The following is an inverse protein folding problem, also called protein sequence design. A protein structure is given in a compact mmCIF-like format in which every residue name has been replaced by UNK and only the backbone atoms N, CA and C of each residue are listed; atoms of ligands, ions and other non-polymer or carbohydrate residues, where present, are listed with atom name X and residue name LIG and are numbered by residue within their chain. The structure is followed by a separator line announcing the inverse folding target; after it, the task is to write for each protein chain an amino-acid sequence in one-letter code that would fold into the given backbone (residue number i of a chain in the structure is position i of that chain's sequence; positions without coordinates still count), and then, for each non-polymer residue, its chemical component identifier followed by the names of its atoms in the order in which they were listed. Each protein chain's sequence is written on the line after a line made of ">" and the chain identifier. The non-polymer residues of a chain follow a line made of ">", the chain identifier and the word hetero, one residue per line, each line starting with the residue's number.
data_IF_627570667542
#
_entry.id   IF_627570667542
#
_cell.length_a   1.000
_cell.length_b   1.000
_cell.length_c   1.000
_cell.angle_alpha   90.00
_cell.angle_beta   90.00
_cell.angle_gamma   90.00
#
_symmetry.space_group_name_H-M   'P 1'
#
loop_
_entity.id
_entity.type
_entity.pdbx_description
1 polymer ?
#
# COMPACT_ATOMS: atom_id res chain seq x y z
N UNK A 1 12.23 -2.22 13.56
CA UNK A 1 10.63 -1.77 13.54
C UNK A 1 9.77 -1.55 14.32
N UNK A 2 9.63 -0.43 14.47
CA UNK A 2 7.76 -0.23 15.65
C UNK A 2 6.31 -0.85 15.40
N UNK A 3 6.06 -1.46 15.52
CA UNK A 3 4.42 -1.47 14.40
C UNK A 3 3.50 -0.49 15.49
N UNK A 4 2.63 0.26 14.85
CA UNK A 4 2.15 1.61 15.65
C UNK A 4 0.61 0.80 16.65
N UNK A 5 -0.07 -0.61 15.80
CA UNK A 5 -1.05 -1.19 17.02
C UNK A 5 -0.72 -2.50 17.71
N UNK A 6 0.44 -2.56 17.38
CA UNK A 6 0.62 -4.07 17.92
C UNK A 6 0.79 -3.71 19.40
N UNK A 7 0.41 -4.52 20.61
CA UNK A 7 -0.03 -4.38 21.80
C UNK A 7 -0.40 -3.50 22.25
N UNK A 8 -1.25 -2.71 21.35
CA UNK A 8 -2.11 -1.68 21.77
C UNK A 8 -2.93 -1.63 22.92
N UNK A 9 -3.64 -2.72 23.06
CA UNK A 9 -4.71 -2.80 23.68
C UNK A 9 -3.52 -3.52 25.19
N UNK A 10 -3.22 -2.91 26.35
CA UNK A 10 -3.35 -3.79 27.58
C UNK A 10 -4.04 -4.33 28.59
N UNK A 11 -4.12 -5.65 29.17
CA UNK A 11 -5.52 -5.95 29.73
C UNK A 11 -5.94 -5.10 31.05
N UNK A 12 -6.42 -3.62 30.62
CA UNK A 12 -7.35 -3.32 31.54
C UNK A 12 -8.02 -2.45 31.11
N UNK A 13 -9.38 -3.14 31.53
CA UNK A 13 -10.60 -2.11 31.52
C UNK A 13 -11.49 -2.01 30.15
N UNK A 14 -10.97 -2.25 28.56
CA UNK A 14 -11.10 -2.21 27.56
C UNK A 14 -11.52 -3.54 27.18
N UNK A 15 -11.72 -4.52 27.89
CA UNK A 15 -12.17 -5.73 27.27
C UNK A 15 -13.39 -6.41 28.38
N UNK A 16 -13.75 -5.87 29.24
CA UNK A 16 -14.66 -6.35 30.23
C UNK A 16 -15.54 -7.06 29.50
N UNK A 17 -16.07 -6.37 28.49
CA UNK A 17 -16.98 -6.89 27.57
C UNK A 17 -16.92 -6.62 26.26
N UNK A 18 -17.47 -7.86 24.96
CA UNK A 18 -17.54 -7.59 23.38
C UNK A 18 -17.59 -5.74 23.18
N UNK A 19 -18.77 -5.09 23.57
CA UNK A 19 -18.60 -3.92 23.91
C UNK A 19 -17.59 -3.21 24.04
N UNK A 20 -17.67 -3.03 25.26
CA UNK A 20 -16.30 -2.29 25.53
C UNK A 20 -15.20 -2.36 24.38
N UNK A 21 -14.59 -3.53 23.92
CA UNK A 21 -13.83 -3.89 22.36
C UNK A 21 -13.94 -2.93 21.54
N UNK A 22 -15.25 -3.12 21.31
CA UNK A 22 -15.80 -2.76 20.20
C UNK A 22 -15.75 -1.27 19.72
N UNK A 23 -16.13 -0.14 21.25
CA UNK A 23 -15.84 0.88 21.39
C UNK A 23 -14.76 1.23 21.43
N UNK A 24 -13.46 0.74 22.46
CA UNK A 24 -12.19 1.24 21.91
C UNK A 24 -11.75 1.09 20.61
N UNK A 25 -12.10 -0.12 19.57
CA UNK A 25 -11.74 0.11 18.17
C UNK A 25 -12.34 0.92 17.69
N UNK A 26 -13.38 1.39 17.68
CA UNK A 26 -14.09 2.51 17.11
C UNK A 26 -13.20 4.10 17.50
N UNK A 27 -12.83 4.11 18.73
CA UNK A 27 -12.15 5.33 19.15
C UNK A 27 -10.86 5.72 18.64
N UNK A 28 -10.22 4.35 18.21
CA UNK A 28 -9.00 4.33 17.74
C UNK A 28 -9.10 4.19 16.64
N UNK A 29 -10.34 4.37 15.61
CA UNK A 29 -10.29 4.27 14.01
C UNK A 29 -9.74 3.00 13.64
N UNK A 30 -9.92 1.80 14.13
CA UNK A 30 -9.54 0.46 13.27
C UNK A 30 -10.76 -0.20 13.19
N UNK A 31 -12.05 0.51 13.34
CA UNK A 31 -13.06 -0.08 13.04
C UNK A 31 -13.80 0.90 11.75
N UNK A 32 -14.77 0.64 10.86
CA UNK A 32 -15.42 1.12 10.03
C UNK A 32 -16.72 1.11 9.98
N UNK A 33 -17.56 1.87 10.09
CA UNK A 33 -19.39 1.40 10.21
C UNK A 33 -19.49 0.98 8.55
N UNK A 34 -19.62 0.04 8.22
CA UNK A 34 -20.39 -0.11 6.77
C UNK A 34 -21.98 -0.34 6.74
N UNK A 35 -22.38 0.02 5.75
CA UNK A 35 -24.14 0.15 5.04
C UNK A 35 -23.73 -0.97 4.53
N UNK A 36 -24.56 -2.57 5.19
CA UNK A 36 -25.10 -3.52 3.74
C UNK A 36 -26.21 -3.09 3.68
N UNK A 37 -26.26 -3.34 2.27
CA UNK A 37 -27.91 -3.06 1.63
C UNK A 37 -28.41 -4.64 1.59
N UNK A 38 -28.65 -4.97 2.58
CA UNK A 38 -29.01 -6.48 3.04
C UNK A 38 -30.57 -6.02 2.54
N UNK A 39 -31.78 -6.29 1.48
CA UNK A 39 -33.01 -6.61 1.48
C UNK A 39 -33.66 -4.96 0.60
N UNK A 40 -33.61 -5.37 -1.01
CA UNK A 40 -34.41 -4.54 -1.26
C UNK A 40 -35.87 -5.15 -1.55
N UNK A 41 -36.97 -4.52 -1.04
CA UNK A 41 -38.34 -4.92 -1.59
C UNK A 41 -38.92 -4.15 -2.78
N UNK A 42 -39.50 -4.98 -3.65
CA UNK A 42 -40.42 -4.89 -4.44
C UNK A 42 -41.30 -4.00 -4.16
N UNK A 43 -40.96 -2.67 -4.70
CA UNK A 43 -42.17 -1.71 -4.41
C UNK A 43 -42.85 -1.95 -5.96
N UNK A 44 -44.26 -1.80 -5.84
CA UNK A 44 -45.54 -2.42 -6.26
C UNK A 44 -44.87 -1.54 -7.77
N UNK A 45 -45.62 -2.57 -8.85
CA UNK A 45 -45.47 -2.48 -10.01
C UNK A 45 -46.50 -0.99 -10.60
N UNK A 46 -46.43 -0.08 -11.21
CA UNK A 46 -47.12 1.07 -11.68
C UNK A 46 -47.57 0.77 -13.30
N UNK A 47 -48.26 0.25 -14.19
CA UNK A 47 -48.92 -0.23 -15.55
C UNK A 47 -47.67 1.00 -16.95
N UNK A 48 -46.33 1.16 -15.82
CA UNK A 48 -45.75 2.36 -16.91
C UNK A 48 -43.79 1.34 -17.04
N UNK A 49 -44.21 0.21 -16.41
CA UNK A 49 -42.85 -0.04 -16.25
C UNK A 49 -41.79 0.06 -15.66
N UNK A 50 -41.97 1.11 -14.68
CA UNK A 50 -40.61 1.73 -14.21
C UNK A 50 -40.72 0.55 -12.49
N UNK A 51 -39.66 -0.23 -12.75
CA UNK A 51 -39.47 -0.93 -10.98
C UNK A 51 -39.10 0.56 -10.17
N UNK A 52 -39.68 0.50 -8.89
CA UNK A 52 -38.85 1.51 -8.09
C UNK A 52 -38.59 0.34 -6.97
N UNK A 53 -36.99 0.48 -6.76
CA UNK A 53 -36.61 -0.38 -6.06
C UNK A 53 -35.84 0.96 -4.46
N UNK A 54 -36.60 0.50 -3.62
CA UNK A 54 -36.76 1.12 -2.24
C UNK A 54 -35.87 0.73 -1.18
N UNK A 55 -34.07 0.70 -1.01
CA UNK A 55 -33.66 0.08 -0.08
C UNK A 55 -34.38 0.28 1.20
N UNK A 56 -34.60 -0.75 2.11
CA UNK A 56 -35.33 -0.67 3.45
C UNK A 56 -33.99 -0.93 4.31
N UNK A 57 -33.17 0.22 5.17
CA UNK A 57 -32.40 0.39 5.96
C UNK A 57 -32.76 -0.07 7.28
N UNK A 58 -32.82 -1.66 7.46
CA UNK A 58 -33.17 -1.72 9.06
C UNK A 58 -31.80 -1.97 10.00
N UNK A 59 -31.98 -1.84 11.22
CA UNK A 59 -30.50 -1.31 12.11
C UNK A 59 -29.82 -2.45 12.00
N UNK A 60 -30.30 -4.10 11.35
CA UNK A 60 -29.27 -4.64 10.79
C UNK A 60 -28.34 -4.26 9.84
N UNK A 61 -29.00 -3.65 8.86
CA UNK A 61 -27.77 -3.21 7.98
C UNK A 61 -26.85 -2.20 8.48
N UNK A 62 -26.22 -2.14 9.38
CA UNK A 62 -24.97 -1.39 9.76
C UNK A 62 -24.12 -2.64 10.31
N UNK A 63 -23.41 -3.00 9.51
CA UNK A 63 -22.12 -3.58 9.56
C UNK A 63 -20.83 -2.99 10.31
N UNK A 64 -20.04 -3.44 11.07
CA UNK A 64 -18.56 -3.14 11.63
C UNK A 64 -17.46 -3.97 10.30
N UNK A 65 -16.96 -3.01 9.76
CA UNK A 65 -15.08 -3.88 9.00
C UNK A 65 -14.32 -3.22 9.73
N UNK A 66 -13.47 -3.74 9.83
CA UNK A 66 -11.64 -3.30 10.02
C UNK A 66 -11.20 -2.79 9.54
N UNK A 67 -10.75 -1.59 9.58
CA UNK A 67 -9.81 -0.72 8.64
C UNK A 67 -8.62 -1.36 7.95
N UNK A 68 -9.12 -0.91 6.46
CA UNK A 68 -8.05 -1.65 5.56
C UNK A 68 -6.60 -1.66 6.23
N UNK A 69 -6.25 -0.10 6.74
CA UNK A 69 -5.27 0.02 7.17
C UNK A 69 -4.22 -0.98 8.34
N UNK A 70 -5.48 -1.44 9.04
CA UNK A 70 -5.31 -2.24 10.04
C UNK A 70 -4.78 -3.78 9.41
N UNK A 71 -5.16 -3.87 8.32
CA UNK A 71 -4.81 -5.70 7.39
C UNK A 71 -3.09 -4.92 6.70
N UNK A 72 -3.28 -3.99 6.74
CA UNK A 72 -2.23 -3.60 5.84
C UNK A 72 -0.47 -3.63 6.93
N UNK A 73 -0.69 -3.03 8.01
CA UNK A 73 -0.02 -3.34 8.97
C UNK A 73 0.37 -5.00 9.41
N UNK A 74 -0.53 -5.36 9.66
CA UNK A 74 -0.34 -6.43 9.99
C UNK A 74 0.21 -7.67 9.12
N UNK A 75 -0.62 -7.54 7.61
CA UNK A 75 0.44 -8.02 6.48
C UNK A 75 2.32 -7.47 6.95
N UNK A 76 2.27 -6.19 7.00
CA UNK A 76 3.97 -5.80 7.64
C UNK A 76 4.25 -6.58 8.43
N UNK A 77 3.66 -6.78 9.99
CA UNK A 77 3.80 -7.32 11.22
C UNK A 77 4.19 -8.84 10.63
N UNK A 78 3.42 -9.54 9.84
CA UNK A 78 3.72 -10.77 9.64
C UNK A 78 4.51 -10.96 8.99
N UNK A 79 5.38 -10.31 7.60
CA UNK A 79 6.57 -10.37 7.43
C UNK A 79 7.85 -10.37 7.71
N UNK A 80 7.45 -9.36 8.48
CA UNK A 80 8.87 -9.14 9.71
C UNK A 80 8.71 -9.84 10.49
N UNK A 81 7.56 -10.89 11.60
CA UNK A 81 7.61 -11.76 12.15
C UNK A 81 8.07 -13.24 11.67
N UNK A 82 7.88 -13.24 10.05
CA UNK A 82 8.36 -14.87 9.54
C UNK A 82 8.96 -13.86 8.44
N UNK A 83 10.14 -13.00 8.23
CA UNK A 83 11.12 -13.05 7.70
C UNK A 83 12.08 -13.76 6.77
N UNK A 84 12.37 -15.28 7.92
CA UNK A 84 13.13 -15.98 7.90
C UNK A 84 12.74 -17.08 6.74
N UNK A 85 11.19 -16.93 6.66
CA UNK A 85 11.13 -17.86 5.30
C UNK A 85 10.42 -17.14 4.29
N UNK A 86 10.98 -16.10 4.18
CA UNK A 86 11.05 -14.95 2.73
C UNK A 86 12.07 -14.75 1.77
N UNK A 87 12.18 -15.04 0.82
CA UNK A 87 13.38 -15.52 0.00
C UNK A 87 14.12 -16.61 0.21
N UNK A 88 14.31 -17.77 1.24
CA UNK A 88 14.33 -19.06 0.60
C UNK A 88 13.74 -19.67 -0.74
N UNK A 89 12.60 -19.69 -0.96
CA UNK A 89 12.31 -20.12 -2.45
C UNK A 89 13.35 -19.58 -3.70
N UNK A 90 13.41 -17.86 -3.20
CA UNK A 90 13.92 -17.12 -4.52
C UNK A 90 15.86 -17.93 -4.50
N UNK A 91 16.22 -17.93 -3.56
CA UNK A 91 17.59 -18.64 -4.08
C UNK A 91 18.01 -20.50 -4.06
N UNK A 92 16.61 -21.07 -4.00
CA UNK A 92 16.00 -22.30 -4.36
C UNK A 92 16.07 -22.34 -5.89
N UNK A 93 15.24 -21.21 -6.51
CA UNK A 93 15.02 -21.19 -7.62
C UNK A 93 15.98 -20.81 -8.49
N UNK A 94 17.21 -19.75 -8.18
CA UNK A 94 18.21 -19.09 -8.85
C UNK A 94 19.02 -20.78 -8.96
N UNK A 95 19.32 -21.43 -8.04
CA UNK A 95 20.46 -22.46 -8.10
C UNK A 95 19.47 -23.55 -9.25
N UNK A 96 18.08 -23.93 -8.90
CA UNK A 96 17.50 -24.58 -10.01
C UNK A 96 17.52 -24.38 -11.39
N UNK A 97 17.33 -22.40 -11.81
CA UNK A 97 17.24 -22.30 -13.26
C UNK A 97 18.96 -22.32 -13.65
N UNK A 98 20.01 -21.88 -12.27
CA UNK A 98 21.05 -21.83 -13.02
C UNK A 98 21.82 -23.35 -13.24
N UNK A 99 21.29 -24.37 -12.66
CA UNK A 99 21.70 -25.46 -13.34
C UNK A 99 20.50 -25.97 -14.54
N UNK A 100 19.39 -25.77 -14.63
CA UNK A 100 18.78 -25.68 -16.55
C UNK A 100 19.62 -25.22 -17.31
N UNK A 101 19.86 -23.78 -16.88
CA UNK A 101 20.33 -23.03 -17.93
C UNK A 101 22.25 -22.97 -18.28
N UNK A 102 22.88 -23.86 -17.76
CA UNK A 102 24.11 -23.93 -17.06
C UNK A 102 24.48 -24.22 -18.79
N UNK A 103 25.67 -23.73 -19.51
CA UNK A 103 26.68 -23.46 -20.71
C UNK A 103 25.37 -23.14 -21.94
N UNK A 104 23.83 -22.96 -21.64
CA UNK A 104 23.17 -22.75 -22.63
C UNK A 104 23.08 -20.94 -23.37
N UNK A 105 23.24 -21.10 -24.63
CA UNK A 105 23.19 -19.31 -24.79
C UNK A 105 22.32 -18.78 -24.19
N UNK A 106 22.11 -17.53 -24.33
CA UNK A 106 21.26 -16.20 -23.57
C UNK A 106 19.47 -16.29 -24.05
N UNK A 107 19.69 -16.73 -25.23
CA UNK A 107 18.44 -17.07 -25.88
C UNK A 107 17.48 -17.93 -25.07
N UNK A 108 18.42 -18.95 -25.16
CA UNK A 108 17.45 -19.72 -24.14
C UNK A 108 17.10 -19.88 -23.27
N UNK A 109 17.90 -18.96 -21.90
CA UNK A 109 17.98 -18.34 -20.99
C UNK A 109 16.42 -17.53 -20.94
N UNK A 110 16.80 -16.67 -21.36
CA UNK A 110 15.66 -15.88 -21.51
C UNK A 110 14.19 -15.83 -22.27
N UNK A 111 13.96 -17.10 -23.03
CA UNK A 111 13.01 -17.96 -23.57
C UNK A 111 12.61 -18.92 -21.79
N UNK A 112 13.48 -19.40 -21.26
CA UNK A 112 13.26 -20.22 -20.29
C UNK A 112 12.57 -19.30 -18.86
N UNK A 113 13.31 -18.07 -18.73
CA UNK A 113 13.14 -16.91 -17.89
C UNK A 113 11.63 -16.59 -18.13
N UNK A 114 11.28 -16.27 -19.29
CA UNK A 114 9.99 -15.58 -19.50
C UNK A 114 8.78 -16.85 -18.87
N UNK A 115 9.14 -18.08 -19.59
CA UNK A 115 7.89 -19.27 -19.22
C UNK A 115 7.71 -19.46 -18.09
N UNK A 116 9.19 -19.17 -17.35
CA UNK A 116 8.98 -19.32 -15.13
C UNK A 116 8.02 -17.35 -14.95
N UNK A 117 8.53 -16.94 -15.33
CA UNK A 117 7.77 -15.60 -15.47
C UNK A 117 6.35 -15.64 -15.60
N UNK A 118 5.86 -16.10 -16.70
CA UNK A 118 4.65 -16.28 -16.92
C UNK A 118 3.97 -16.77 -15.74
N UNK A 119 4.54 -18.17 -15.56
CA UNK A 119 3.81 -19.14 -14.50
C UNK A 119 3.80 -18.44 -13.15
N UNK A 120 4.91 -18.40 -12.50
CA UNK A 120 4.48 -17.17 -11.58
C UNK A 120 3.70 -16.46 -11.84
N UNK A 121 3.33 -15.54 -12.14
CA UNK A 121 2.58 -14.62 -12.43
C UNK A 121 0.98 -15.25 -12.82
N UNK A 122 0.91 -16.30 -13.47
CA UNK A 122 -0.80 -16.75 -13.65
C UNK A 122 -0.92 -17.42 -12.68
N UNK A 123 -0.11 -17.52 -11.41
CA UNK A 123 -0.74 -17.91 -10.18
C UNK A 123 -1.44 -17.01 -9.69
N UNK A 124 -1.32 -15.80 -9.21
CA UNK A 124 -1.46 -14.45 -8.86
C UNK A 124 -2.48 -13.91 -9.48
N UNK A 125 -2.25 -13.25 -10.81
CA UNK A 125 -3.30 -12.59 -11.73
C UNK A 125 -4.15 -13.41 -12.48
N UNK A 126 -5.61 -13.72 -12.84
CA UNK A 126 -6.26 -14.10 -13.34
C UNK A 126 -6.22 -13.63 -14.25
N UNK A 127 -6.13 -13.42 -15.53
CA UNK A 127 -6.20 -13.02 -17.26
C UNK A 127 -7.69 -13.44 -17.36
N UNK A 128 -8.54 -14.23 -17.12
CA UNK A 128 -9.32 -14.76 -17.40
C UNK A 128 -10.54 -14.41 -16.49
N UNK A 129 -10.40 -13.87 -15.30
CA UNK A 129 -11.21 -12.85 -14.50
C UNK A 129 -11.30 -11.50 -14.95
N UNK A 130 -10.99 -11.47 -15.78
CA UNK A 130 -11.18 -9.68 -16.52
C UNK A 130 -12.90 -8.84 -16.57
N UNK A 131 -13.12 -8.22 -16.03
CA UNK A 131 -14.73 -6.97 -15.70
C UNK A 131 -14.78 -7.73 -14.52
N UNK A 132 -15.33 -7.03 -13.78
CA UNK A 132 -16.25 -5.62 -12.84
C UNK A 132 -15.71 -5.34 -11.30
N UNK A 133 -15.24 -4.43 -11.53
CA UNK A 133 -15.39 -3.16 -9.87
C UNK A 133 -15.00 -2.06 -10.80
N UNK A 134 -16.10 -1.17 -10.92
CA UNK A 134 -17.02 0.17 -11.28
C UNK A 134 -16.27 0.50 -9.98
N UNK A 135 -15.14 1.44 -9.55
CA UNK A 135 -14.78 1.98 -8.52
C UNK A 135 -13.78 1.53 -7.67
N UNK A 136 -12.99 0.64 -8.52
CA UNK A 136 -11.70 0.06 -7.20
C UNK A 136 -10.57 0.23 -8.49
N UNK A 137 -9.23 0.02 -8.08
CA UNK A 137 -8.15 -0.05 -9.38
C UNK A 137 -7.95 -1.56 -9.06
N UNK A 138 -9.19 -2.12 -10.48
CA UNK A 138 -8.78 -3.43 -10.50
C UNK A 138 -7.02 -3.65 -11.28
N UNK A 139 -7.09 -4.75 -11.30
CA UNK A 139 -5.61 -5.34 -12.26
C UNK A 139 -6.22 -4.71 -13.91
N UNK A 140 -4.86 -4.08 -14.24
CA UNK A 140 -5.27 -3.42 -15.74
C UNK A 140 -4.43 -4.16 -16.59
N UNK A 141 -4.93 -4.78 -17.80
CA UNK A 141 -4.61 -6.39 -18.13
C UNK A 141 -3.25 -5.12 -19.60
N UNK A 142 -3.13 -3.89 -19.82
CA UNK A 142 -2.45 -3.16 -20.53
C UNK A 142 -1.61 -2.31 -19.51
N UNK A 143 -1.45 -2.74 -18.04
CA UNK A 143 -0.60 -2.74 -17.36
C UNK A 143 0.60 -3.41 -16.88
N UNK A 144 1.76 -2.98 -16.94
CA UNK A 144 3.42 -3.74 -16.51
C UNK A 144 2.52 -4.92 -15.32
N UNK A 145 2.98 -6.00 -15.47
CA UNK A 145 2.69 -6.89 -14.80
C UNK A 145 3.43 -6.57 -13.24
N UNK A 146 4.49 -6.32 -13.07
CA UNK A 146 4.66 -5.86 -11.87
C UNK A 146 4.09 -4.88 -11.40
N UNK A 147 3.25 -3.81 -11.92
CA UNK A 147 2.69 -3.02 -11.08
C UNK A 147 1.18 -3.98 -10.73
N UNK A 148 0.83 -4.66 -11.50
CA UNK A 148 -0.57 -5.87 -10.75
C UNK A 148 -0.14 -5.94 -10.19
N UNK A 149 1.04 -7.15 -9.44
CA UNK A 149 1.23 -7.68 -8.37
C UNK A 149 1.70 -7.02 -7.40
N UNK A 150 2.06 -5.62 -8.01
CA UNK A 150 2.27 -4.50 -6.59
C UNK A 150 0.47 -4.63 -6.00
N UNK A 151 -0.14 -4.28 -6.78
CA UNK A 151 -2.09 -4.33 -6.26
C UNK A 151 -2.43 -5.42 -6.07
N UNK A 152 -2.17 -6.44 -6.24
CA UNK A 152 -2.33 -8.09 -5.39
C UNK A 152 -1.71 -7.96 -4.01
N UNK A 153 -0.51 -7.70 -4.01
CA UNK A 153 0.10 -7.60 -2.49
C UNK A 153 -0.33 -6.92 -1.68
N UNK A 154 -1.20 -5.49 -2.46
CA UNK A 154 -1.86 -4.70 -1.55
C UNK A 154 -3.25 -5.31 -1.16
N UNK A 155 -4.06 -6.41 -1.59
CA UNK A 155 -5.39 -6.93 -1.51
C UNK A 155 -5.44 -7.97 -0.59
N UNK A 156 -3.95 -9.20 -0.61
CA UNK A 156 -3.55 -9.83 0.17
C UNK A 156 -3.51 -9.22 1.94
N UNK A 157 -3.07 -8.05 1.98
CA UNK A 157 -2.95 -7.27 3.45
C UNK A 157 -4.58 -6.73 3.34
N UNK A 158 -5.19 -6.42 2.61
CA UNK A 158 -6.58 -6.13 2.68
C UNK A 158 -7.29 -7.19 3.64
N UNK A 159 -7.32 -8.61 2.80
CA UNK A 159 -8.32 -9.60 3.19
C UNK A 159 -7.69 -10.12 4.69
N UNK A 160 -6.92 -9.65 5.41
CA UNK A 160 -6.24 -9.76 6.86
C UNK A 160 -7.44 -9.29 7.52
N UNK A 161 -8.28 -7.94 7.26
CA UNK A 161 -9.19 -7.96 7.95
C UNK A 161 -10.07 -8.73 8.19
N UNK A 162 -10.60 -9.79 7.58
CA UNK A 162 -11.41 -11.13 7.85
C UNK A 162 -11.17 -11.81 8.91
N UNK A 163 -9.71 -11.36 9.24
CA UNK A 163 -8.55 -12.52 9.98
C UNK A 163 -9.22 -11.96 12.10
N UNK A 164 -10.32 -12.10 12.24
CA UNK A 164 -10.87 -11.47 13.62
C UNK A 164 -9.86 -11.81 14.64
N UNK A 165 -9.31 -13.46 15.03
CA UNK A 165 -8.22 -13.91 16.06
C UNK A 165 -7.03 -13.81 15.57
N UNK A 166 -6.19 -13.40 14.68
CA UNK A 166 -5.07 -12.99 14.16
C UNK A 166 -4.70 -11.58 14.82
N UNK A 167 -6.15 -10.93 14.64
CA UNK A 167 -6.36 -9.24 14.65
C UNK A 167 -6.14 -9.11 16.02
N UNK A 168 -7.45 -9.77 16.52
CA UNK A 168 -6.97 -9.49 18.03
C UNK A 168 -5.89 -9.61 19.01
N UNK A 169 -4.84 -10.75 18.65
CA UNK A 169 -4.00 -11.38 19.24
C UNK A 169 -2.65 -10.26 18.64
N UNK A 170 -2.76 -10.02 17.54
CA UNK A 170 -1.89 -8.98 17.65
C UNK A 170 -2.02 -7.39 17.96
N UNK A 171 -3.13 -6.97 18.19
CA UNK A 171 -3.25 -5.80 18.76
C UNK A 171 -2.95 -6.39 20.71
N UNK A 172 -3.44 -7.22 21.15
CA UNK A 172 -2.83 -7.77 22.17
C UNK A 172 -1.36 -7.90 22.63
N UNK A 173 -0.87 -7.90 21.56
CA UNK A 173 0.66 -8.04 21.79
C UNK A 173 1.36 -9.72 21.81
N UNK A 174 0.39 -10.36 21.80
CA UNK A 174 0.58 -11.95 21.98
C UNK A 174 1.69 -12.37 21.17
N UNK A 175 2.90 -12.16 21.31
CA UNK A 175 4.63 -12.65 21.09
C UNK A 175 3.79 -14.39 20.52
N UNK A 176 4.11 -14.94 21.11
CA UNK A 176 3.71 -16.48 21.40
C UNK A 176 2.31 -16.69 20.27
N UNK A 177 1.49 -16.49 19.79
CA UNK A 177 0.71 -16.35 19.30
C UNK A 177 1.20 -16.73 18.07
N UNK A 178 2.34 -15.79 17.76
CA UNK A 178 3.03 -15.75 15.73
C UNK A 178 3.78 -16.72 15.92
N UNK A 179 3.85 -18.08 16.08
CA UNK A 179 4.87 -19.41 16.21
C UNK A 179 4.35 -20.14 15.03
N UNK A 180 5.31 -20.89 14.80
CA UNK A 180 5.19 -21.79 13.76
C UNK A 180 4.03 -22.76 13.22
N UNK A 181 3.40 -23.08 14.60
CA UNK A 181 1.95 -23.42 14.31
C UNK A 181 0.96 -22.80 13.35
N UNK A 182 1.04 -21.30 13.34
CA UNK A 182 -0.05 -20.25 12.96
C UNK A 182 0.47 -20.15 11.85
N UNK A 183 1.83 -20.23 11.36
CA UNK A 183 2.15 -20.58 9.86
C UNK A 183 1.69 -22.25 9.00
N UNK A 184 1.71 -22.76 9.74
CA UNK A 184 1.33 -24.18 9.16
C UNK A 184 -0.24 -24.34 9.39
N UNK A 185 -1.06 -23.49 9.97
CA UNK A 185 -2.64 -23.32 10.30
C UNK A 185 -3.28 -22.60 9.26
N UNK A 186 -2.62 -21.51 9.10
CA UNK A 186 -3.04 -20.35 9.03
C UNK A 186 -3.04 -20.67 6.88
N UNK A 187 -4.57 -20.48 6.35
CA UNK A 187 -4.18 -20.52 5.09
C UNK A 187 -3.67 -18.64 4.71
N UNK A 188 -3.99 -17.81 5.20
CA UNK A 188 -3.85 -16.37 4.35
C UNK A 188 -2.30 -16.22 4.73
N UNK A 189 -1.96 -16.77 6.00
CA UNK A 189 -0.31 -16.34 6.32
C UNK A 189 0.31 -17.23 4.63
N UNK A 190 0.25 -18.62 4.95
CA UNK A 190 0.35 -19.17 3.88
C UNK A 190 -0.04 -18.78 2.40
N UNK A 191 -0.49 -17.64 2.37
CA UNK A 191 -0.35 -17.55 0.81
C UNK A 191 -0.15 -15.88 0.72
N UNK A 192 0.29 -15.05 2.11
CA UNK A 192 1.40 -14.28 2.00
C UNK A 192 2.74 -14.80 1.25
N UNK A 193 3.42 -15.18 2.73
CA UNK A 193 4.56 -15.77 2.37
C UNK A 193 4.67 -16.32 0.56
N UNK A 194 4.07 -17.05 0.20
CA UNK A 194 3.59 -17.90 -1.06
C UNK A 194 3.97 -16.96 -1.93
N UNK A 195 3.32 -15.66 -2.14
CA UNK A 195 3.10 -14.75 -2.88
C UNK A 195 4.40 -13.95 -2.72
N UNK A 196 5.09 -13.40 -2.17
CA UNK A 196 6.21 -12.71 -1.63
C UNK A 196 7.43 -13.35 -2.11
N UNK A 197 7.73 -14.49 -2.22
CA UNK A 197 8.67 -15.62 -2.38
C UNK A 197 8.57 -15.81 -3.91
N UNK A 198 6.99 -15.92 -4.63
CA UNK A 198 7.04 -15.82 -5.63
C UNK A 198 7.33 -14.18 -6.69
N UNK A 199 6.96 -13.51 -5.77
CA UNK A 199 6.91 -11.98 -6.19
C UNK A 199 8.73 -11.26 -6.45
N UNK A 200 9.34 -12.28 -5.56
CA UNK A 200 10.63 -12.09 -5.27
C UNK A 200 11.24 -12.79 -6.54
N UNK A 201 11.09 -13.93 -6.63
CA UNK A 201 11.42 -14.60 -8.23
C UNK A 201 11.12 -14.01 -9.79
N UNK A 202 9.92 -13.14 -9.67
CA UNK A 202 9.56 -12.72 -10.93
C UNK A 202 10.60 -11.02 -10.94
N UNK A 203 10.74 -10.45 -9.55
CA UNK A 203 11.84 -9.31 -10.10
C UNK A 203 12.49 -9.68 -10.39
N UNK A 204 13.24 -11.07 -9.46
CA UNK A 204 14.91 -11.49 -10.12
C UNK A 204 14.71 -11.79 -11.54
N UNK A 205 13.92 -12.15 -12.14
CA UNK A 205 13.70 -12.63 -13.41
C UNK A 205 13.53 -11.50 -14.53
N UNK A 206 12.85 -10.35 -13.96
CA UNK A 206 12.50 -9.31 -14.96
C UNK A 206 13.82 -8.56 -14.56
N UNK A 207 14.72 -8.29 -13.51
CA UNK A 207 15.79 -7.58 -13.50
C UNK A 207 17.18 -8.32 -14.37
N UNK A 208 16.87 -9.50 -14.64
CA UNK A 208 17.99 -10.46 -15.00
C UNK A 208 17.76 -10.46 -17.02
N UNK A 209 16.62 -10.32 -17.45
CA UNK A 209 16.12 -10.22 -18.79
C UNK A 209 15.57 -9.01 -19.53
N UNK A 210 15.05 -7.90 -18.55
CA UNK A 210 14.42 -6.99 -18.76
C UNK A 210 13.00 -7.25 -19.47
N UNK A 211 11.72 -8.15 -19.20
CA UNK A 211 10.82 -8.61 -19.63
C UNK A 211 10.04 -7.36 -19.64
N UNK A 212 10.26 -6.55 -18.39
CA UNK A 212 9.61 -5.49 -18.49
C UNK A 212 10.65 -4.08 -18.42
N UNK A 213 10.31 -3.15 -19.24
CA UNK A 213 11.07 -2.00 -19.07
C UNK A 213 10.94 -1.19 -17.77
N UNK A 214 10.88 -2.08 -16.68
CA UNK A 214 10.77 -1.15 -15.27
C UNK A 214 11.72 -1.92 -14.85
N UNK A 215 12.70 -1.89 -13.67
CA UNK A 215 13.49 -2.62 -13.08
C UNK A 215 12.00 -2.62 -11.52
N UNK A 216 12.39 -3.71 -11.03
CA UNK A 216 12.04 -4.02 -9.87
C UNK A 216 11.85 -3.34 -8.44
N UNK A 217 12.64 -2.00 -8.88
CA UNK A 217 12.64 -0.62 -7.76
C UNK A 217 12.65 0.29 -8.49
N UNK A 218 11.60 0.59 -9.24
CA UNK A 218 11.88 2.11 -10.23
C UNK A 218 10.31 3.09 -9.26
N UNK A 219 11.64 3.77 -8.84
CA UNK A 219 10.83 4.79 -7.88
C UNK A 219 9.42 5.76 -8.32
N UNK A 220 9.78 5.87 -10.22
CA UNK A 220 8.69 6.68 -11.00
C UNK A 220 7.57 5.78 -10.74
N UNK A 221 7.46 4.45 -10.25
CA UNK A 221 6.41 3.77 -10.13
C UNK A 221 5.69 4.08 -9.09
N UNK A 222 6.31 3.87 -8.14
CA UNK A 222 6.45 3.96 -6.80
C UNK A 222 5.43 6.10 -6.52
N UNK A 223 6.17 6.26 -7.03
CA UNK A 223 5.77 7.97 -6.91
C UNK A 223 4.46 8.10 -7.97
N UNK A 224 4.24 7.42 -9.19
CA UNK A 224 3.12 7.46 -9.94
C UNK A 224 1.67 7.12 -9.06
N UNK A 225 1.92 6.06 -8.08
CA UNK A 225 0.54 5.69 -7.01
C UNK A 225 0.73 6.61 -6.08
N UNK A 226 1.66 7.14 -5.73
CA UNK A 226 1.90 8.53 -4.56
C UNK A 226 0.81 9.40 -5.20
N UNK A 227 1.20 9.98 -6.94
CA UNK A 227 0.11 11.23 -7.61
C UNK A 227 -0.98 10.76 -7.77
N UNK A 228 -1.54 9.08 -8.28
CA UNK A 228 -2.60 8.83 -8.40
C UNK A 228 -3.65 9.03 -7.53
N UNK A 229 -2.99 8.42 -5.77
CA UNK A 229 -4.02 8.73 -5.18
C UNK A 229 -4.45 9.54 -4.28
N UNK A 230 -3.36 11.00 -4.62
CA UNK A 230 -3.70 12.25 -4.75
C UNK A 230 -4.20 13.37 -5.47
N UNK A 231 -3.98 12.70 -6.31
CA UNK A 231 -4.65 13.39 -7.86
C UNK A 231 -5.56 14.70 -7.82
N UNK A 232 -6.51 14.63 -6.87
CA UNK A 232 -7.34 15.95 -6.31
C UNK A 232 -6.65 16.67 -5.85
N UNK A 233 -5.64 16.78 -5.24
CA UNK A 233 -5.13 17.33 -4.50
C UNK A 233 -3.59 17.94 -4.54
N UNK A 234 -3.27 17.48 -5.77
CA UNK A 234 -1.99 17.56 -5.97
C UNK A 234 -1.67 17.63 -7.70
N UNK A 235 -1.28 18.90 -8.53
CA UNK A 235 -1.74 19.40 -9.61
C UNK A 235 -1.16 18.23 -11.03
N UNK A 236 0.52 18.01 -10.93
CA UNK A 236 0.99 17.45 -11.96
C UNK A 236 1.81 16.18 -11.01
N UNK A 237 1.78 14.96 -12.14
CA UNK A 237 2.86 14.24 -11.65
C UNK A 237 4.23 14.27 -11.29
N UNK A 238 4.83 15.93 -12.00
CA UNK A 238 6.26 16.33 -11.62
C UNK A 238 6.18 17.14 -10.55
N UNK A 239 5.06 17.34 -9.33
CA UNK A 239 5.01 18.12 -8.14
C UNK A 239 5.30 16.72 -7.65
N UNK A 240 5.30 15.14 -7.49
CA UNK A 240 5.88 14.11 -7.00
C UNK A 240 7.07 13.90 -7.01
N UNK A 241 7.44 14.55 -8.62
CA UNK A 241 8.68 14.00 -8.87
C UNK A 241 9.99 15.25 -7.86
N UNK A 242 9.28 16.41 -8.24
CA UNK A 242 10.39 17.67 -7.38
C UNK A 242 10.05 17.34 -6.32
N UNK A 243 9.22 16.39 -5.19
CA UNK A 243 9.62 16.53 -3.92
C UNK A 243 10.57 15.19 -3.61
N UNK A 244 10.18 13.95 -4.70
CA UNK A 244 11.19 13.08 -4.26
C UNK A 244 13.03 13.51 -4.66
N UNK A 245 13.07 14.01 -5.91
CA UNK A 245 14.25 15.03 -6.37
C UNK A 245 14.84 15.85 -4.74
N UNK A 246 14.04 17.17 -4.47
CA UNK A 246 14.40 17.66 -2.84
C UNK A 246 14.18 16.70 -1.88
N UNK A 247 13.83 15.74 -1.67
CA UNK A 247 13.79 14.93 -0.68
C UNK A 247 15.00 13.88 -0.43
N UNK A 248 15.52 13.05 -1.87
CA UNK A 248 16.41 12.80 -1.89
C UNK A 248 17.54 13.16 -1.56
N UNK A 249 18.07 13.94 -1.16
CA UNK A 249 19.06 15.14 -0.64
C UNK A 249 19.21 15.38 0.50
N UNK A 250 20.25 14.97 1.46
CA UNK A 250 19.95 14.59 2.61
C UNK A 250 19.71 15.60 3.40
N UNK A 251 20.64 16.92 3.54
CA UNK A 251 20.52 18.28 3.92
C UNK A 251 19.29 18.44 3.88
N UNK A 252 18.39 18.49 3.11
CA UNK A 252 17.09 19.04 3.11
C UNK A 252 15.92 18.16 3.94
N UNK A 253 16.25 17.25 4.14
CA UNK A 253 14.90 16.04 4.80
C UNK A 253 14.81 16.44 6.36
N UNK A 254 15.40 17.52 6.80
CA UNK A 254 14.88 18.13 7.98
C UNK A 254 13.66 18.78 8.17
N UNK A 255 13.02 18.86 9.38
CA UNK A 255 11.86 19.27 9.32
C UNK A 255 11.21 21.14 9.31
N UNK A 256 12.67 21.77 9.28
CA UNK A 256 12.15 23.20 8.49
C UNK A 256 12.31 23.23 7.12
N UNK A 257 12.81 21.85 6.30
CA UNK A 257 12.53 22.20 5.13
C UNK A 257 11.51 21.63 4.69
N UNK A 258 11.18 20.69 5.43
CA UNK A 258 10.02 20.21 4.87
C UNK A 258 8.67 20.89 5.32
N UNK A 259 8.73 21.85 5.97
CA UNK A 259 8.14 23.35 6.68
C UNK A 259 8.02 24.41 5.24
N UNK A 260 9.45 24.66 4.78
CA UNK A 260 8.78 25.80 3.69
C UNK A 260 9.09 24.92 2.48
N UNK A 261 8.82 23.81 2.07
CA UNK A 261 8.95 22.89 1.08
C UNK A 261 7.16 22.98 0.81
N UNK A 262 6.72 22.69 1.69
CA UNK A 262 5.10 22.79 2.02
C UNK A 262 4.77 24.27 1.79
N UNK A 263 4.79 25.15 2.32
CA UNK A 263 4.58 26.33 2.33
C UNK A 263 5.06 26.97 0.52
N UNK A 264 6.46 26.37 -0.01
CA UNK A 264 6.94 26.71 -1.19
C UNK A 264 5.23 26.01 -2.37
N UNK A 265 5.44 24.94 -2.10
CA UNK A 265 4.13 24.42 -3.05
C UNK A 265 2.97 24.47 -3.19
N UNK A 266 2.76 24.83 -1.69
CA UNK A 266 1.36 25.69 -1.39
C UNK A 266 0.89 26.84 -2.06
N UNK A 267 1.87 27.82 -1.54
CA UNK A 267 1.40 28.99 -1.67
C UNK A 267 2.23 29.54 -2.26
N UNK A 268 2.91 29.55 -2.91
CA UNK A 268 4.14 30.17 -4.09
C UNK A 268 3.70 29.57 -5.40
N UNK A 269 4.06 28.25 -5.54
CA UNK A 269 3.55 27.49 -7.01
C UNK A 269 2.23 26.72 -6.92
N UNK A 270 1.71 26.93 -6.25
CA UNK A 270 0.59 25.80 -5.75
C UNK A 270 -0.01 24.62 -6.61
N UNK A 271 0.85 24.11 -6.37
CA UNK A 271 0.82 22.58 -6.83
C UNK A 271 0.15 21.64 -6.13
N UNK A 272 0.00 21.79 -4.77
CA UNK A 272 -0.54 21.08 -3.85
C UNK A 272 -1.80 21.87 -2.86
N UNK A 273 -2.77 21.19 -2.97
CA UNK A 273 -4.06 21.33 -2.28
C UNK A 273 -3.98 21.02 -0.55
N UNK A 274 -2.93 20.22 -0.60
CA UNK A 274 -2.91 19.61 1.04
C UNK A 274 -3.45 20.27 1.90
N UNK A 275 -3.65 19.84 3.37
CA UNK A 275 -3.23 20.81 4.60
C UNK A 275 -2.06 19.87 4.78
N UNK A 276 -1.79 21.18 5.68
CA UNK A 276 0.24 21.02 6.69
C UNK A 276 0.22 19.20 7.04
N UNK A 277 -1.03 19.03 7.59
CA UNK A 277 -1.32 17.49 8.12
C UNK A 277 -1.46 16.38 7.07
N UNK A 278 -1.93 17.07 6.17
CA UNK A 278 -2.05 15.75 4.75
C UNK A 278 -0.96 15.89 4.28
N UNK A 279 0.29 16.99 4.16
CA UNK A 279 1.49 16.77 3.53
C UNK A 279 2.28 16.13 4.17
N UNK A 280 2.54 16.58 5.92
CA UNK A 280 3.07 15.58 6.35
C UNK A 280 3.20 14.41 6.20
N UNK A 281 1.46 14.06 6.27
CA UNK A 281 1.57 12.21 6.27
C UNK A 281 1.94 11.82 5.12
N UNK A 282 1.88 12.20 3.99
CA UNK A 282 1.87 11.60 2.52
C UNK A 282 3.54 11.93 2.67
N UNK A 283 4.81 12.50 3.09
CA UNK A 283 6.20 12.89 2.94
C UNK A 283 6.41 11.60 3.96
N UNK A 284 5.75 11.59 5.01
CA UNK A 284 6.49 10.60 6.26
C UNK A 284 6.37 9.31 5.74
N UNK A 285 5.24 9.00 5.23
CA UNK A 285 4.63 7.55 4.59
C UNK A 285 5.68 7.07 3.23
N UNK A 286 6.16 8.14 2.72
CA UNK A 286 6.50 7.91 1.08
C UNK A 286 7.77 8.14 0.47
N UNK A 287 8.56 9.18 1.72
CA UNK A 287 9.79 9.75 1.08
C UNK A 287 11.04 9.56 2.27
N UNK A 288 12.00 9.74 1.92
CA UNK A 288 13.08 10.07 2.73
C UNK A 288 13.01 10.93 3.92
N UNK A 289 12.83 11.23 5.15
CA UNK A 289 12.47 12.23 6.26
C UNK A 289 12.72 12.11 7.01
N UNK A 290 13.83 12.87 8.14
CA UNK A 290 14.57 12.79 9.20
C UNK A 290 13.72 13.11 10.67
N UNK A 291 12.24 13.75 10.16
CA UNK A 291 11.08 14.04 10.81
C UNK A 291 9.80 13.09 10.70
N UNK A 292 9.15 13.15 12.01
CA UNK A 292 8.37 12.40 12.21
C UNK A 292 6.28 13.04 12.06
N UNK A 293 6.25 13.95 12.22
CA UNK A 293 5.18 14.99 12.08
C UNK A 293 6.15 16.39 11.28
N UNK A 294 5.16 17.26 10.36
CA UNK A 294 5.49 18.80 10.12
C UNK A 294 4.47 19.37 11.71
N UNK A 295 4.87 20.38 12.45
CA UNK A 295 4.22 21.15 13.24
C UNK A 295 4.87 22.90 12.85
N UNK A 296 3.65 23.66 12.74
CA UNK A 296 3.89 25.19 12.45
C UNK A 296 5.02 25.57 13.24
N UNK A 297 5.46 26.37 12.69
CA UNK A 297 6.69 27.01 13.10
C UNK A 297 6.50 28.72 12.95
N UNK A 298 7.37 29.49 13.73
CA UNK A 298 7.05 31.26 13.10
C UNK A 298 7.98 31.01 12.09
N UNK A 299 7.36 32.11 11.21
CA UNK A 299 8.06 32.29 10.06
C UNK A 299 9.52 33.38 10.35
N UNK A 300 10.42 32.88 9.91
CA UNK A 300 12.18 34.05 10.30
C UNK A 300 12.86 34.05 9.07
N UNK A 301 13.87 34.44 8.65
CA UNK A 301 14.47 34.98 7.66
C UNK A 301 14.98 33.49 6.88
N UNK A 302 15.70 32.73 8.32
CA UNK A 302 15.83 31.43 7.50
C UNK A 302 14.45 30.40 7.05
N UNK A 303 13.29 30.88 6.93
CA UNK A 303 12.44 30.18 6.49
C UNK A 303 12.48 30.54 5.02
N UNK A 304 12.59 32.07 5.01
CA UNK A 304 12.51 32.50 3.55
C UNK A 304 13.48 31.79 2.63
N UNK A 305 14.73 32.06 3.14
CA UNK A 305 15.65 31.83 2.43
C UNK A 305 15.62 29.81 1.73
N UNK A 306 14.79 29.11 2.62
CA UNK A 306 14.80 28.01 2.42
C UNK A 306 14.23 27.80 1.17
N UNK A 307 12.58 28.67 1.13
CA UNK A 307 11.61 28.99 0.14
C UNK A 307 12.31 29.19 -1.62
N UNK A 308 13.59 30.31 -1.08
CA UNK A 308 14.04 31.40 -1.94
C UNK A 308 15.02 29.64 -2.61
N UNK A 309 15.41 28.89 -2.13
CA UNK A 309 16.70 27.90 -2.25
C UNK A 309 15.34 26.73 -3.12
N UNK A 310 14.13 26.73 -2.78
CA UNK A 310 13.74 25.79 -3.39
C UNK A 310 12.63 26.27 -4.59
N UNK A 311 12.69 27.57 -4.68
CA UNK A 311 12.30 28.24 -6.04
C UNK A 311 13.14 27.97 -7.57
N UNK A 312 14.66 28.69 -6.69
CA UNK A 312 15.79 27.99 -7.54
C UNK A 312 15.78 26.95 -8.20
N UNK A 313 15.61 25.56 -7.49
CA UNK A 313 15.91 24.29 -7.91
C UNK A 313 14.16 23.41 -8.83
N UNK A 314 13.38 24.24 -8.37
CA UNK A 314 12.22 24.22 -8.97
C UNK A 314 12.51 24.85 -10.47
N UNK A 315 12.83 25.81 -10.51
CA UNK A 315 13.06 26.41 -12.17
C UNK A 315 13.75 25.70 -12.72
N UNK A 316 15.46 24.93 -12.45
CA UNK A 316 16.65 24.24 -12.85
C UNK A 316 15.64 22.78 -13.26
N UNK A 317 14.43 22.67 -12.42
CA UNK A 317 14.34 20.89 -12.33
C UNK A 317 13.26 20.91 -13.51
N UNK A 318 12.31 21.67 -14.14
CA UNK A 318 11.83 22.13 -15.50
C UNK A 318 12.68 22.53 -16.68
N UNK A 319 13.25 23.32 -16.35
CA UNK A 319 14.79 23.54 -18.01
C UNK A 319 15.70 22.48 -17.88
N UNK A 320 15.66 21.27 -17.19
CA UNK A 320 16.33 20.08 -17.58
C UNK A 320 15.80 19.09 -17.60
N UNK A 321 14.09 18.99 -17.73
CA UNK A 321 13.35 18.02 -18.00
C UNK A 321 12.16 18.35 -19.10
#
# INVERSE_FOLDING_TARGET
>A
MQFKNFGLISDTEAIKTEECYIKFLKEKKLIQNTISLGNFSLGNMSMGGNLSLKPELNQNSYGKKIATSLGLELRDYLLENYKGYVGGDLELFKMKFKRKCFGRKLTYKKKKGLSYFNKYYDNWIDISKEYNYSGLPGTDPSAPRMSNLFIERGFLGEDLVNESDIIRKYLFGERDFFNGNLLNSSKNLKQILKFENEYLILQYLNDLFGFENQKSNDRNLILDKIYKKNRTKIDSFDTILFIDYILSIEDYRSQAYGIALFDFLKHEVKTIYLSMREFSDLIVENFPSNFNKLKHRDKSDAHDEKKNLFRNEWDKFFEDH
#
